data_IF_304922616819
#
_entry.id   IF_304922616819
#
_cell.length_a   1.000
_cell.length_b   1.000
_cell.length_c   1.000
_cell.angle_alpha   90.00
_cell.angle_beta   90.00
_cell.angle_gamma   90.00
#
_symmetry.space_group_name_H-M   'P 1'
#
loop_
_entity.id
_entity.type
_entity.pdbx_description
1 polymer ?
#
# COMPACT_ATOMS: atom_id res chain seq x y z
N UNK A 1 1.29 -15.36 -51.75
CA UNK A 1 0.99 -13.87 -51.72
C UNK A 1 1.22 -13.83 -50.44
N UNK A 2 1.81 -12.25 -49.90
CA UNK A 2 1.83 -12.58 -48.07
C UNK A 2 0.45 -11.86 -47.54
N UNK A 3 0.37 -12.53 -46.92
CA UNK A 3 -1.05 -11.95 -46.24
C UNK A 3 -0.47 -11.23 -44.92
N UNK A 4 -1.14 -10.53 -44.30
CA UNK A 4 -0.64 -9.66 -43.36
C UNK A 4 -1.04 -10.31 -42.46
N UNK A 5 0.21 -10.01 -41.03
CA UNK A 5 -0.13 -10.78 -39.14
C UNK A 5 -1.26 -9.77 -39.16
N UNK A 6 -1.94 -10.65 -38.10
CA UNK A 6 -2.80 -10.20 -36.78
C UNK A 6 -2.71 -10.07 -35.35
N UNK A 7 -2.42 -8.46 -35.15
CA UNK A 7 -2.37 -8.61 -33.20
C UNK A 7 -3.32 -8.66 -32.64
N UNK A 8 -3.31 -9.65 -31.67
CA UNK A 8 -4.57 -10.40 -30.52
C UNK A 8 -3.96 -9.67 -29.39
N UNK A 9 -5.21 -8.69 -29.32
CA UNK A 9 -5.68 -7.97 -27.74
C UNK A 9 -5.97 -9.32 -26.81
N UNK A 10 -5.35 -8.65 -25.99
CA UNK A 10 -5.76 -9.60 -24.25
C UNK A 10 -6.16 -8.55 -23.16
N UNK A 11 -6.62 -8.99 -22.24
CA UNK A 11 -6.89 -9.04 -20.70
C UNK A 11 -5.99 -9.11 -20.39
N UNK A 12 -5.63 -8.97 -19.28
CA UNK A 12 -4.37 -9.62 -18.26
C UNK A 12 -4.63 -8.64 -16.52
N UNK A 13 -4.58 -9.88 -15.88
CA UNK A 13 -4.41 -9.38 -14.40
C UNK A 13 -3.41 -9.19 -13.80
N UNK A 14 -2.96 -8.13 -12.75
CA UNK A 14 -1.76 -7.96 -12.29
C UNK A 14 -1.73 -7.64 -10.92
N UNK A 15 -1.13 -8.10 -9.92
CA UNK A 15 -1.00 -7.01 -8.37
C UNK A 15 -0.47 -5.81 -8.80
N UNK A 16 -0.87 -5.08 -7.70
CA UNK A 16 -0.39 -4.25 -7.43
C UNK A 16 0.95 -3.77 -7.02
N UNK A 17 2.06 -3.26 -7.54
CA UNK A 17 3.79 -3.33 -6.78
C UNK A 17 4.40 -4.62 -7.17
N UNK A 18 3.84 -5.63 -8.06
CA UNK A 18 4.63 -6.65 -8.19
C UNK A 18 4.83 -6.88 -9.95
N UNK A 19 5.67 -7.06 -10.63
CA UNK A 19 5.98 -7.47 -11.59
C UNK A 19 4.84 -8.35 -12.07
N UNK A 20 4.46 -7.72 -13.45
CA UNK A 20 3.37 -8.63 -14.43
C UNK A 20 4.44 -8.98 -15.89
N UNK A 21 4.41 -10.04 -16.05
CA UNK A 21 5.22 -10.41 -17.44
C UNK A 21 4.06 -10.41 -18.38
N UNK A 22 3.96 -9.73 -19.34
CA UNK A 22 2.83 -10.17 -20.55
C UNK A 22 3.95 -10.58 -21.54
N UNK A 23 3.13 -11.19 -22.41
CA UNK A 23 3.53 -12.24 -23.71
C UNK A 23 2.30 -11.45 -24.93
N UNK A 24 3.20 -10.54 -25.86
CA UNK A 24 2.64 -9.90 -26.75
C UNK A 24 1.78 -11.14 -27.62
N UNK A 25 0.81 -11.07 -28.09
CA UNK A 25 0.43 -12.63 -29.35
C UNK A 25 -0.09 -12.07 -30.24
N UNK A 26 0.50 -12.71 -31.53
CA UNK A 26 0.17 -12.08 -32.99
C UNK A 26 -0.05 -13.54 -33.34
N UNK A 27 -0.55 -13.59 -34.83
CA UNK A 27 -0.81 -14.41 -35.45
C UNK A 27 -0.17 -14.04 -37.15
N UNK A 28 0.10 -15.18 -38.04
CA UNK A 28 0.84 -15.10 -39.62
C UNK A 28 0.00 -16.09 -40.30
N UNK A 29 -0.32 -16.29 -41.69
CA UNK A 29 -0.55 -17.26 -42.27
C UNK A 29 0.24 -18.61 -42.95
N UNK A 30 0.71 -17.35 -43.42
CA UNK A 30 2.07 -17.69 -44.35
C UNK A 30 3.45 -18.19 -43.42
N UNK A 31 3.18 -17.75 -41.67
CA UNK A 31 4.52 -18.42 -41.09
C UNK A 31 5.27 -17.42 -40.93
N UNK A 32 5.06 -16.32 -41.27
CA UNK A 32 6.07 -15.49 -41.42
C UNK A 32 6.68 -14.88 -39.93
N UNK A 33 8.33 -14.78 -40.16
CA UNK A 33 8.81 -13.87 -38.51
C UNK A 33 7.97 -12.86 -38.14
N UNK A 34 7.49 -12.42 -36.96
CA UNK A 34 6.46 -11.28 -36.44
C UNK A 34 7.91 -10.59 -35.60
N UNK A 35 7.30 -9.30 -35.72
CA UNK A 35 8.35 -8.30 -34.53
C UNK A 35 7.38 -7.70 -33.94
N UNK A 36 7.26 -7.23 -32.98
CA UNK A 36 6.13 -6.29 -32.23
C UNK A 36 6.70 -5.13 -31.77
N UNK A 37 6.39 -4.42 -31.79
CA UNK A 37 6.46 -3.15 -31.17
C UNK A 37 5.36 -2.31 -30.18
N UNK A 38 5.43 -1.99 -29.88
CA UNK A 38 4.70 -1.17 -28.60
C UNK A 38 4.64 0.42 -29.02
N UNK A 39 3.00 0.74 -29.42
CA UNK A 39 2.55 1.96 -30.16
C UNK A 39 2.13 3.20 -29.36
N UNK A 40 1.66 2.85 -28.05
CA UNK A 40 0.85 3.46 -26.89
C UNK A 40 1.43 3.16 -25.42
N UNK A 41 1.66 3.91 -24.51
CA UNK A 41 2.14 3.75 -23.62
C UNK A 41 1.08 3.83 -22.19
N UNK A 42 0.86 2.87 -21.37
CA UNK A 42 -0.07 2.83 -20.07
C UNK A 42 -0.38 4.01 -19.71
N UNK A 43 -1.51 4.86 -19.78
CA UNK A 43 -1.62 5.97 -19.09
C UNK A 43 -1.21 5.87 -17.35
N UNK A 44 -1.10 4.77 -16.12
CA UNK A 44 -1.33 4.01 -15.09
C UNK A 44 0.29 2.94 -15.30
N UNK A 45 0.89 3.23 -14.31
CA UNK A 45 2.17 2.29 -14.38
C UNK A 45 3.23 2.46 -15.23
N UNK A 46 3.46 1.24 -15.25
CA UNK A 46 5.02 1.32 -16.29
C UNK A 46 5.76 0.60 -17.26
N UNK A 47 5.98 0.25 -18.05
CA UNK A 47 6.52 -1.10 -19.09
C UNK A 47 7.96 -0.81 -19.03
N UNK A 48 8.40 -2.31 -19.33
CA UNK A 48 10.12 -2.87 -19.61
C UNK A 48 10.12 -3.70 -20.32
N UNK A 49 11.22 -3.88 -20.65
CA UNK A 49 11.80 -4.54 -21.96
C UNK A 49 12.22 -5.40 -20.77
N UNK A 50 12.47 -6.84 -21.61
CA UNK A 50 12.33 -7.75 -20.92
C UNK A 50 13.06 -8.77 -21.47
N UNK A 51 14.35 -9.77 -21.13
CA UNK A 51 14.62 -10.73 -21.94
C UNK A 51 14.38 -12.31 -21.40
N UNK A 52 14.13 -12.03 -20.46
CA UNK A 52 13.52 -13.44 -19.75
C UNK A 52 12.34 -13.63 -19.08
N UNK A 53 11.58 -12.76 -19.10
CA UNK A 53 10.34 -12.22 -18.68
C UNK A 53 10.07 -12.14 -17.06
N UNK A 54 11.45 -12.15 -16.00
CA UNK A 54 10.92 -12.03 -14.60
C UNK A 54 11.80 -10.44 -14.37
N UNK A 55 13.08 -10.29 -15.26
CA UNK A 55 13.95 -9.16 -14.95
C UNK A 55 13.60 -7.78 -15.54
N UNK A 56 13.19 -7.08 -15.20
CA UNK A 56 13.06 -5.42 -16.14
C UNK A 56 14.18 -5.17 -16.60
N UNK A 57 13.89 -4.92 -17.75
CA UNK A 57 15.14 -4.34 -18.58
C UNK A 57 15.33 -2.79 -18.32
N UNK A 58 15.29 -1.89 -19.54
CA UNK A 58 15.01 -0.98 -19.49
C UNK A 58 13.97 -0.63 -19.83
N UNK A 59 13.30 0.83 -19.33
CA UNK A 59 11.84 1.46 -19.15
C UNK A 59 11.60 1.62 -20.68
N UNK A 60 10.54 1.80 -20.94
CA UNK A 60 9.42 1.90 -22.60
C UNK A 60 9.12 3.29 -22.20
N UNK A 61 9.91 4.21 -22.53
CA UNK A 61 10.03 5.68 -22.17
C UNK A 61 9.16 6.34 -23.81
N UNK A 62 9.34 5.75 -24.99
CA UNK A 62 8.93 6.50 -26.14
C UNK A 62 8.32 5.35 -27.29
N UNK A 63 6.89 6.30 -27.88
CA UNK A 63 6.89 5.29 -28.72
C UNK A 63 6.90 6.00 -30.06
N UNK A 64 7.36 4.81 -31.22
CA UNK A 64 6.96 3.26 -31.45
C UNK A 64 8.53 3.06 -30.79
N UNK A 65 8.11 1.91 -30.02
CA UNK A 65 9.45 0.67 -29.45
C UNK A 65 9.58 -0.60 -29.42
N UNK A 66 10.31 -0.68 -30.52
CA UNK A 66 10.59 -2.29 -30.88
C UNK A 66 10.41 -3.67 -29.78
N UNK A 67 10.44 -4.42 -29.73
CA UNK A 67 10.75 -5.30 -28.47
C UNK A 67 11.80 -5.81 -28.62
N UNK A 68 12.86 -6.31 -28.14
CA UNK A 68 14.36 -6.47 -28.78
C UNK A 68 14.18 -7.89 -28.76
N UNK A 69 13.30 -8.42 -27.99
CA UNK A 69 14.01 -10.11 -27.33
C UNK A 69 12.52 -10.98 -28.09
N UNK A 70 13.21 -12.12 -28.47
CA UNK A 70 12.56 -13.20 -29.16
C UNK A 70 11.31 -13.63 -28.42
N UNK A 71 11.25 -13.65 -26.58
CA UNK A 71 10.21 -13.91 -26.15
C UNK A 71 9.10 -13.20 -26.45
N UNK A 72 9.03 -11.77 -26.75
CA UNK A 72 8.00 -10.79 -27.68
C UNK A 72 7.12 -10.39 -26.11
N UNK A 73 8.06 -10.34 -24.64
CA UNK A 73 7.74 -10.33 -22.92
C UNK A 73 7.85 -9.02 -22.92
N UNK A 74 6.62 -8.32 -22.49
CA UNK A 74 7.48 -6.51 -21.60
C UNK A 74 7.02 -7.38 -19.96
N UNK A 75 7.15 -6.48 -19.04
CA UNK A 75 7.19 -6.47 -17.69
C UNK A 75 6.44 -5.32 -17.44
N UNK A 76 5.23 -5.23 -16.70
CA UNK A 76 4.59 -4.20 -16.73
C UNK A 76 4.62 -4.14 -14.90
N UNK A 77 4.77 -2.70 -14.48
CA UNK A 77 4.31 -2.72 -13.37
C UNK A 77 3.27 -1.29 -12.76
N UNK A 78 2.45 -1.81 -12.01
CA UNK A 78 1.12 -0.04 -11.23
C UNK A 78 2.25 0.77 -10.99
N UNK A 79 1.21 1.73 -10.88
CA UNK A 79 2.17 3.11 -10.07
C UNK A 79 1.94 2.27 -8.40
N UNK A 80 2.82 3.02 -7.61
CA UNK A 80 2.62 2.49 -6.39
C UNK A 80 1.20 3.05 -5.88
N UNK A 81 0.80 1.48 -5.17
CA UNK A 81 -0.79 1.22 -4.49
C UNK A 81 -1.46 1.72 -5.26
N UNK A 82 -1.28 1.43 -6.60
CA UNK A 82 -2.41 1.11 -7.35
C UNK A 82 -3.13 0.29 -8.21
N UNK A 83 -4.11 0.70 -8.10
CA UNK A 83 -4.83 -0.38 -8.66
C UNK A 83 -6.40 -0.40 -9.18
N UNK A 84 -7.11 -1.37 -9.68
CA UNK A 84 -8.66 -0.84 -10.26
C UNK A 84 -8.82 -1.70 -11.54
N UNK A 85 -10.39 -2.07 -12.16
CA UNK A 85 -10.25 -2.49 -13.48
C UNK A 85 -9.96 -1.44 -14.58
N UNK A 86 -9.42 -2.05 -15.63
CA UNK A 86 -8.60 -1.98 -16.71
C UNK A 86 -7.80 -0.09 -16.09
N UNK A 87 -6.86 -0.85 -15.15
CA UNK A 87 -6.11 0.32 -14.43
C UNK A 87 -4.99 1.39 -15.76
N UNK A 88 -4.28 0.05 -16.26
CA UNK A 88 -3.62 0.43 -17.27
C UNK A 88 -3.43 0.10 -18.74
N UNK A 89 -3.50 0.46 -20.37
CA UNK A 89 -3.72 -0.15 -21.27
C UNK A 89 -2.63 0.02 -22.39
N UNK A 90 -2.25 -0.77 -23.10
CA UNK A 90 -1.23 0.13 -23.80
C UNK A 90 -1.74 -1.23 -25.40
N UNK A 91 -0.90 0.07 -26.62
CA UNK A 91 -1.25 -0.50 -27.80
C UNK A 91 0.28 -1.17 -28.20
N UNK A 92 -0.13 -2.07 -28.95
CA UNK A 92 0.89 -2.86 -29.69
C UNK A 92 0.77 -3.31 -30.98
N UNK A 93 1.65 -3.08 -31.76
CA UNK A 93 1.19 -3.91 -33.35
C UNK A 93 2.64 -4.67 -33.70
N UNK A 94 2.20 -5.89 -34.60
CA UNK A 94 2.61 -7.01 -35.29
C UNK A 94 3.52 -6.27 -36.45
N UNK A 95 4.54 -7.01 -36.90
CA UNK A 95 5.46 -6.54 -38.34
C UNK A 95 5.84 -7.70 -38.86
N UNK A 96 4.90 -8.34 -40.10
CA UNK A 96 5.43 -9.73 -40.91
C UNK A 96 6.72 -9.59 -41.82
N UNK A 97 7.63 -8.19 -41.41
CA UNK A 97 8.72 -8.15 -42.46
C UNK A 97 8.03 -7.19 -43.71
N UNK A 98 6.80 -7.39 -44.21
CA UNK A 98 6.06 -5.90 -45.02
C UNK A 98 5.27 -5.00 -44.31
N UNK A 99 4.31 -5.40 -43.66
CA UNK A 99 3.68 -4.36 -43.06
C UNK A 99 3.21 -4.34 -41.49
N UNK A 100 3.06 -3.42 -40.74
CA UNK A 100 2.53 -3.40 -39.29
C UNK A 100 0.92 -4.05 -39.53
N UNK A 101 0.29 -4.59 -38.54
CA UNK A 101 -0.83 -4.78 -37.91
C UNK A 101 -1.65 -3.06 -38.01
N UNK A 102 -2.69 -3.50 -37.80
CA UNK A 102 -3.68 -2.67 -36.84
C UNK A 102 -3.00 -2.96 -35.52
N UNK A 103 -3.56 -1.61 -34.35
CA UNK A 103 -3.03 -1.58 -33.39
C UNK A 103 -3.93 -2.59 -32.24
N UNK A 104 -3.35 -3.68 -31.62
CA UNK A 104 -4.02 -4.75 -30.49
C UNK A 104 -4.04 -3.83 -29.49
N UNK A 105 -5.04 -3.77 -28.29
CA UNK A 105 -4.51 -3.46 -27.15
C UNK A 105 -4.82 -4.26 -25.94
N UNK A 106 -3.61 -3.95 -25.07
CA UNK A 106 -3.99 -5.05 -23.93
C UNK A 106 -3.97 -4.28 -22.51
N UNK A 107 -5.49 -4.88 -22.11
CA UNK A 107 -5.60 -4.30 -21.25
C UNK A 107 -5.47 -4.83 -19.66
N UNK A 108 -5.25 -3.81 -18.73
CA UNK A 108 -4.63 -4.75 -17.61
C UNK A 108 -5.12 -4.24 -16.24
N UNK A 109 -6.11 -5.37 -15.65
CA UNK A 109 -6.83 -5.01 -14.51
C UNK A 109 -5.64 -4.99 -12.51
N UNK A 110 -5.63 -4.52 -12.08
CA UNK A 110 -4.40 -4.20 -11.30
C UNK A 110 -5.60 -4.48 -10.13
N UNK A 111 -4.95 -5.96 -9.46
CA UNK A 111 -5.33 -6.16 -8.41
C UNK A 111 -4.97 -6.00 -6.82
N UNK A 112 -5.85 -5.35 -5.87
CA UNK A 112 -5.38 -4.72 -4.86
C UNK A 112 -4.73 -5.96 -3.94
N UNK A 113 -3.76 -5.42 -3.65
CA UNK A 113 -3.05 -6.30 -1.90
C UNK A 113 -2.69 -5.45 -1.04
N UNK A 114 -3.59 -6.28 0.15
CA UNK A 114 -3.47 -5.46 1.19
C UNK A 114 -2.27 -4.77 2.08
N UNK A 115 -1.79 -3.41 1.86
CA UNK A 115 -0.76 -2.80 2.58
C UNK A 115 -1.02 -2.81 3.96
N UNK A 116 0.08 -2.84 5.03
CA UNK A 116 0.12 -2.54 6.59
C UNK A 116 -0.39 -1.45 6.91
N UNK A 117 -1.29 -1.25 7.44
CA UNK A 117 -1.54 -0.13 8.26
C UNK A 117 -0.66 0.56 9.46
N UNK A 118 -0.17 2.08 9.13
CA UNK A 118 1.00 2.80 9.24
C UNK A 118 0.18 3.44 10.89
N UNK A 119 0.87 2.93 11.85
CA UNK A 119 0.85 3.91 13.31
C UNK A 119 1.43 5.24 12.98
N UNK A 120 0.81 6.34 14.06
CA UNK A 120 1.27 7.38 13.78
C UNK A 120 2.03 7.65 15.29
N UNK A 121 3.30 8.16 15.04
CA UNK A 121 3.85 8.45 16.63
C UNK A 121 3.36 9.41 17.12
N UNK A 122 3.19 9.66 18.15
CA UNK A 122 2.60 10.67 18.78
C UNK A 122 3.33 11.17 20.06
N UNK A 123 3.34 12.76 20.78
CA UNK A 123 3.37 13.55 22.04
C UNK A 123 2.62 14.17 22.43
N UNK A 124 2.25 13.42 23.87
CA UNK A 124 1.31 14.61 24.57
C UNK A 124 1.33 15.23 25.73
N UNK A 125 1.11 15.96 25.62
CA UNK A 125 1.56 16.78 27.35
C UNK A 125 0.42 16.38 28.49
N UNK A 126 0.04 16.15 29.44
CA UNK A 126 -0.34 16.25 30.81
C UNK A 126 -0.32 16.35 31.45
N UNK A 127 -1.11 16.86 32.80
CA UNK A 127 -0.68 16.90 33.94
C UNK A 127 -0.96 16.14 34.79
N UNK A 128 0.26 16.20 35.97
CA UNK A 128 0.23 15.74 37.12
C UNK A 128 -1.38 15.15 38.08
N UNK A 129 -1.64 13.90 38.31
CA UNK A 129 -2.69 13.20 38.61
C UNK A 129 -4.24 13.90 38.15
N UNK A 130 -3.85 14.36 37.22
CA UNK A 130 -5.17 14.59 36.24
C UNK A 130 -5.25 13.65 34.79
N UNK A 131 -6.36 13.16 34.67
CA UNK A 131 -7.14 12.51 33.35
C UNK A 131 -6.84 13.33 32.22
N UNK A 132 -6.02 12.41 31.16
CA UNK A 132 -5.40 12.71 29.60
C UNK A 132 -5.96 12.04 29.05
N UNK A 133 -6.86 12.54 28.12
CA UNK A 133 -7.49 12.15 27.55
C UNK A 133 -6.52 11.95 25.63
N UNK A 134 -6.46 10.56 25.06
CA UNK A 134 -5.48 10.62 24.28
C UNK A 134 -5.84 9.42 22.67
N UNK A 135 -5.89 10.17 22.05
CA UNK A 135 -6.74 9.85 21.02
C UNK A 135 -5.26 9.05 20.16
N UNK A 136 -5.59 7.61 19.71
CA UNK A 136 -4.52 6.78 19.06
C UNK A 136 -5.16 7.26 17.37
N UNK A 137 -3.94 7.24 16.63
CA UNK A 137 -4.19 7.26 15.09
C UNK A 137 -3.03 6.76 14.40
N UNK A 138 -3.40 6.34 12.73
CA UNK A 138 -3.26 5.49 12.50
C UNK A 138 -4.00 6.00 10.70
N UNK A 139 -3.15 5.49 9.96
CA UNK A 139 -3.51 5.76 8.20
C UNK A 139 -3.18 4.47 7.33
N UNK A 140 -4.18 4.37 6.07
CA UNK A 140 -4.19 3.29 5.32
C UNK A 140 -4.13 3.27 4.40
N UNK A 141 -3.53 2.45 3.33
CA UNK A 141 -3.23 3.51 2.04
C UNK A 141 -4.51 2.70 1.21
N UNK A 142 -4.90 0.88 1.78
CA UNK A 142 -5.99 0.67 1.28
C UNK A 142 -7.31 1.47 1.42
N UNK A 143 -7.82 2.22 2.84
CA UNK A 143 -8.45 3.40 3.26
C UNK A 143 -9.36 2.14 4.14
N UNK A 144 -8.58 1.29 4.93
CA UNK A 144 -9.25 0.07 5.51
C UNK A 144 -10.47 0.38 6.75
N UNK A 145 -10.94 -0.38 7.48
CA UNK A 145 -11.52 0.55 9.08
C UNK A 145 -10.43 -0.50 9.93
N UNK A 146 -9.41 0.77 10.54
CA UNK A 146 -8.48 0.37 11.49
C UNK A 146 -9.52 0.70 12.74
N UNK A 147 -9.03 -0.82 13.60
CA UNK A 147 -8.99 -0.92 14.89
C UNK A 147 -7.67 -0.68 15.46
N UNK A 148 -7.64 -0.31 16.86
CA UNK A 148 -6.52 -0.47 17.85
C UNK A 148 -6.19 -1.44 19.02
N UNK A 149 -4.98 -1.34 18.93
CA UNK A 149 -4.66 -2.00 20.33
C UNK A 149 -3.57 -1.38 21.03
N UNK A 150 -3.70 -1.28 22.19
CA UNK A 150 -2.36 -1.36 22.99
C UNK A 150 -1.37 -2.61 23.43
N UNK A 151 -0.14 -2.28 22.74
CA UNK A 151 0.79 -3.50 22.66
C UNK A 151 1.86 -3.36 23.57
N UNK A 152 1.99 -1.81 24.31
CA UNK A 152 3.14 -2.10 25.43
C UNK A 152 2.31 -1.16 26.98
N UNK A 153 2.63 -1.37 28.01
CA UNK A 153 1.54 -0.49 29.18
C UNK A 153 2.75 0.76 29.69
N UNK A 154 2.63 1.87 29.81
CA UNK A 154 3.41 2.80 30.35
C UNK A 154 4.24 2.15 31.72
N UNK A 155 5.48 2.54 31.87
CA UNK A 155 6.13 1.77 33.06
C UNK A 155 5.75 2.93 34.13
N UNK A 156 4.81 3.70 34.15
CA UNK A 156 4.52 4.87 34.71
C UNK A 156 3.11 5.47 34.39
N UNK A 157 2.33 5.20 35.44
CA UNK A 157 1.10 5.77 35.05
C UNK A 157 -0.34 4.08 35.20
N UNK A 158 -1.18 4.80 34.42
CA UNK A 158 -1.73 3.97 34.07
C UNK A 158 -2.78 4.49 32.94
N UNK A 159 -3.33 3.25 32.15
CA UNK A 159 -4.27 2.99 31.05
C UNK A 159 -5.61 2.80 31.06
N UNK A 160 -6.68 3.35 30.78
CA UNK A 160 -8.06 2.89 30.68
C UNK A 160 -8.43 2.95 29.41
N UNK A 161 -9.55 2.16 29.22
CA UNK A 161 -10.60 1.99 28.62
C UNK A 161 -11.72 3.47 28.90
N UNK A 162 -12.42 3.74 27.72
CA UNK A 162 -13.02 4.82 27.82
C UNK A 162 -13.84 5.03 26.80
N UNK A 163 -15.50 5.26 27.00
CA UNK A 163 -16.67 5.17 25.99
C UNK A 163 -16.89 6.76 26.01
N UNK A 164 -16.48 7.84 26.50
CA UNK A 164 -16.96 8.74 25.72
C UNK A 164 -15.69 9.94 25.84
N UNK A 165 -14.23 9.34 26.35
CA UNK A 165 -13.80 9.81 26.13
C UNK A 165 -13.44 10.84 27.59
N UNK A 166 -13.97 10.71 28.59
CA UNK A 166 -13.91 11.65 29.94
C UNK A 166 -13.89 10.86 30.78
N UNK A 167 -15.21 9.76 30.88
CA UNK A 167 -14.98 8.28 32.10
C UNK A 167 -14.05 7.76 31.80
N UNK A 168 -13.15 6.97 33.25
CA UNK A 168 -12.18 5.78 33.54
C UNK A 168 -13.45 4.99 33.11
N UNK A 169 -13.19 4.06 32.22
CA UNK A 169 -13.98 2.44 32.48
C UNK A 169 -12.59 1.52 32.36
N UNK A 170 -12.44 0.20 32.16
CA UNK A 170 -11.69 -0.68 33.00
C UNK A 170 -10.40 -0.15 32.49
N UNK A 171 -9.23 -0.83 33.43
CA UNK A 171 -8.00 -0.39 33.68
C UNK A 171 -7.22 -1.53 32.35
N UNK A 172 -6.63 -0.67 31.76
CA UNK A 172 -5.90 -1.91 30.76
C UNK A 172 -4.22 -2.27 31.54
N UNK A 173 -4.88 -4.19 31.85
CA UNK A 173 -3.74 -4.32 33.13
C UNK A 173 -2.99 -5.03 32.15
N UNK A 174 -3.32 -5.31 30.79
CA UNK A 174 -2.72 -6.50 30.08
C UNK A 174 -2.18 -6.18 28.41
N UNK A 175 -0.98 -6.73 27.71
CA UNK A 175 -1.30 -6.24 26.40
C UNK A 175 -1.07 -7.79 25.45
N UNK A 176 -1.17 -8.23 23.99
CA UNK A 176 -2.32 -7.02 23.59
C UNK A 176 -3.74 -6.71 24.44
N UNK A 177 -4.30 -5.30 24.55
CA UNK A 177 -5.53 -5.29 24.50
C UNK A 177 -6.11 -4.31 23.56
N UNK A 178 -7.32 -4.77 23.00
CA UNK A 178 -8.13 -3.62 22.07
C UNK A 178 -8.77 -2.99 22.68
N UNK A 179 -8.51 -1.26 22.01
CA UNK A 179 -9.25 -0.39 22.71
C UNK A 179 -10.62 -0.36 22.22
N UNK A 180 -11.13 -0.34 23.05
CA UNK A 180 -13.20 -0.25 22.78
C UNK A 180 -13.85 0.90 22.38
N UNK A 181 -13.32 2.13 22.32
CA UNK A 181 -13.55 3.27 22.00
C UNK A 181 -13.87 3.54 20.61
N UNK A 182 -14.85 3.54 19.93
CA UNK A 182 -15.06 4.07 18.31
C UNK A 182 -14.50 5.39 18.25
N UNK A 183 -14.22 5.99 18.92
CA UNK A 183 -13.07 7.37 18.27
C UNK A 183 -11.48 7.05 18.75
N UNK A 184 -11.07 5.69 19.25
CA UNK A 184 -9.64 5.40 19.06
C UNK A 184 -9.34 5.62 20.47
N UNK A 185 -9.94 6.63 21.46
CA UNK A 185 -9.19 7.06 22.96
C UNK A 185 -8.80 6.24 23.78
N UNK A 186 -8.52 6.54 24.33
CA UNK A 186 -7.79 6.28 26.16
C UNK A 186 -7.36 7.02 26.66
N UNK A 187 -7.41 6.90 27.58
CA UNK A 187 -7.43 7.70 29.19
C UNK A 187 -6.48 7.36 30.06
N UNK A 188 -5.55 7.73 30.12
CA UNK A 188 -3.69 8.36 30.65
C UNK A 188 -4.19 8.91 31.79
N UNK A 189 -3.83 8.53 32.88
CA UNK A 189 -3.65 9.04 34.33
C UNK A 189 -2.00 8.98 34.83
N UNK A 190 -0.62 9.98 35.32
CA UNK A 190 0.36 9.44 35.91
C UNK A 190 0.53 8.96 37.22
N UNK A 191 1.57 8.20 37.31
CA UNK A 191 1.61 7.39 39.08
C UNK A 191 1.70 8.54 39.88
N UNK A 192 1.18 8.77 41.18
CA UNK A 192 1.11 9.74 41.82
C UNK A 192 2.15 10.29 42.55
N UNK A 193 1.74 11.91 42.02
CA UNK A 193 3.15 12.59 42.38
C UNK A 193 4.59 12.79 41.05
N UNK A 194 4.02 11.63 39.99
CA UNK A 194 4.81 11.58 39.09
C UNK A 194 4.64 12.72 37.68
N UNK A 195 5.97 13.22 38.03
CA UNK A 195 5.80 13.72 36.42
C UNK A 195 7.35 13.74 35.77
N UNK A 196 7.68 14.26 34.25
CA UNK A 196 8.65 14.53 33.58
C UNK A 196 8.05 14.29 32.15
N UNK A 197 9.51 14.23 31.66
CA UNK A 197 9.55 13.90 29.93
C UNK A 197 9.37 12.49 29.62
N UNK A 198 8.38 11.76 28.88
CA UNK A 198 8.25 10.60 28.10
C UNK A 198 7.91 9.56 29.57
N UNK A 199 7.45 10.42 30.80
CA UNK A 199 6.60 10.28 31.99
C UNK A 199 6.26 8.24 31.29
N UNK A 200 4.74 8.64 30.60
CA UNK A 200 3.88 7.29 30.75
C UNK A 200 4.14 7.25 29.12
N UNK A 201 5.25 6.98 28.97
CA UNK A 201 5.34 6.20 27.09
C UNK A 201 4.59 5.04 27.10
N UNK A 202 3.63 4.46 26.35
CA UNK A 202 3.18 3.21 25.97
C UNK A 202 3.19 3.02 24.35
N UNK A 203 3.01 1.61 24.13
CA UNK A 203 3.14 1.58 22.63
C UNK A 203 1.55 0.82 22.07
N UNK A 204 1.39 1.34 20.77
CA UNK A 204 0.29 0.90 20.07
C UNK A 204 0.62 0.21 18.96
N UNK A 205 -0.55 -0.53 18.09
CA UNK A 205 -0.39 -0.95 17.13
C UNK A 205 -2.43 -0.51 16.22
N UNK A 206 -2.17 -0.33 14.83
CA UNK A 206 -3.43 -0.26 13.97
C UNK A 206 -3.77 -1.51 13.98
N UNK A 207 -4.69 -1.82 13.21
CA UNK A 207 -5.25 -3.44 12.42
C UNK A 207 -6.21 -2.74 11.62
N UNK A 208 -6.38 -3.30 10.19
CA UNK A 208 -6.71 -3.34 9.23
C UNK A 208 -8.04 -4.56 8.79
N UNK A 209 -8.07 -5.05 10.13
CA UNK A 209 -8.66 -6.58 9.99
C UNK A 209 -8.22 -8.02 9.11
N UNK A 210 -6.63 -7.78 8.74
CA UNK A 210 -6.14 -8.71 8.03
C UNK A 210 -4.52 -8.80 9.10
N UNK A 211 -4.18 -7.45 8.98
CA UNK A 211 -2.82 -7.53 9.76
C UNK A 211 -2.78 -6.21 10.54
N UNK A 212 -1.37 -6.72 11.53
CA UNK A 212 -1.34 -5.17 12.11
C UNK A 212 0.03 -4.37 11.88
N UNK A 213 -0.18 -2.92 12.50
CA UNK A 213 1.16 -2.15 12.02
C UNK A 213 2.12 -2.70 12.57
N UNK A 214 3.30 -2.49 12.29
CA UNK A 214 4.53 -1.84 13.57
C UNK A 214 4.24 -1.23 14.27
N UNK A 215 4.27 -1.80 15.77
CA UNK A 215 4.44 -1.03 16.86
C UNK A 215 4.91 0.68 16.88
N UNK A 216 4.36 1.34 17.20
CA UNK A 216 4.16 2.76 17.40
C UNK A 216 4.18 3.13 18.93
N UNK A 217 4.56 4.51 18.99
CA UNK A 217 5.16 5.13 20.90
C UNK A 217 3.95 5.63 20.49
N UNK A 218 3.04 6.31 21.86
CA UNK A 218 2.70 7.82 22.43
C UNK A 218 3.79 8.07 23.60
N UNK A 219 4.14 9.22 23.18
CA UNK A 219 5.58 10.08 24.46
C UNK A 219 4.42 10.58 25.28
N UNK A 220 4.01 10.35 26.54
CA UNK A 220 3.57 11.28 27.54
C UNK A 220 4.40 11.88 28.27
N UNK A 221 4.22 13.25 28.34
CA UNK A 221 5.41 14.54 28.98
C UNK A 221 4.58 14.68 30.19
N UNK A 222 4.51 14.24 31.35
CA UNK A 222 4.04 14.61 32.53
C UNK A 222 4.55 16.33 33.02
N UNK A 223 3.92 17.06 33.38
CA UNK A 223 4.08 18.60 34.18
C UNK A 223 3.75 18.33 35.36
N UNK A 224 4.39 18.89 36.26
CA UNK A 224 4.20 18.92 37.66
C UNK A 224 3.13 19.72 37.91
N UNK A 225 2.52 19.15 39.14
CA UNK A 225 1.39 20.06 39.67
C UNK A 225 1.94 21.32 40.62
N UNK A 226 1.56 22.08 40.41
CA UNK A 226 1.75 23.85 41.17
C UNK A 226 1.16 22.95 42.46
N UNK A 227 1.74 22.40 43.53
CA UNK A 227 0.91 22.56 45.06
C UNK A 227 0.81 24.52 45.44
N UNK A 228 -0.15 24.62 45.88
CA UNK A 228 -0.51 26.21 46.36
C UNK A 228 -0.19 26.13 47.88
#
# INVERSE_FOLDING_TARGET
VNDLAVAISQSVNANEDINKSITLAGTDVDGDTLLYKITTLPANGYLFQTSDGTTRGDTITSIPTNISYANHQVIYISAKDGNGVNYGNFGFKVNDGTADTEEAIVTINVININDLPSATVQAVSADEDIDKTIILAATDVDGDTLSYKISSLPANGYLFQTSDGSTRGDTIISTPTTVSDTLQRVIYISAQDGYGDGHGNFGFKANDGTADSEETTVTVNVAPKVED
#
